data_IF_320774418692
#
_entry.id   IF_320774418692
#
_cell.length_a   1.000
_cell.length_b   1.000
_cell.length_c   1.000
_cell.angle_alpha   90.00
_cell.angle_beta   90.00
_cell.angle_gamma   90.00
#
_symmetry.space_group_name_H-M   'P 1'
#
loop_
_entity.id
_entity.type
_entity.pdbx_description
1 polymer ?
#
# COMPACT_ATOMS: atom_id res chain seq x y z
N UNK A 1 18.12 12.54 -9.05
CA UNK A 1 17.56 12.04 -8.13
C UNK A 1 15.71 11.16 -9.05
N UNK A 2 15.22 10.47 -8.98
CA UNK A 2 13.99 10.37 -9.44
C UNK A 2 12.82 10.66 -8.77
N UNK A 3 11.92 11.44 -9.36
CA UNK A 3 10.91 11.95 -9.00
C UNK A 3 10.25 10.97 -7.81
N UNK A 4 9.90 11.51 -6.50
CA UNK A 4 9.09 10.37 -5.42
C UNK A 4 7.47 10.93 -5.87
N UNK A 5 7.14 9.17 -6.07
CA UNK A 5 5.89 8.93 -6.70
C UNK A 5 4.80 9.42 -4.94
N UNK A 6 3.88 9.78 -5.54
CA UNK A 6 2.70 10.52 -4.94
C UNK A 6 1.23 9.65 -4.58
N UNK A 7 1.54 9.08 -5.89
CA UNK A 7 -0.04 8.16 -6.08
C UNK A 7 0.31 6.77 -7.00
N UNK A 8 -0.38 5.47 -5.93
CA UNK A 8 -0.01 4.35 -6.50
C UNK A 8 -1.24 4.33 -6.98
N UNK A 9 -1.62 3.81 -8.18
CA UNK A 9 -2.97 3.19 -8.73
C UNK A 9 -2.93 1.68 -9.20
N UNK A 10 -3.23 0.80 -7.99
CA UNK A 10 -3.28 -0.81 -8.37
C UNK A 10 -4.21 -1.62 -8.55
N UNK A 11 -5.24 -0.60 -8.79
CA UNK A 11 -6.73 -1.28 -9.33
C UNK A 11 -6.82 -2.23 -9.87
N UNK A 12 -7.33 -3.43 -9.90
CA UNK A 12 -7.89 -4.50 -11.14
C UNK A 12 -6.59 -5.05 -11.54
N UNK A 13 -5.64 -5.34 -10.86
CA UNK A 13 -4.33 -5.99 -10.82
C UNK A 13 -4.88 -7.87 -10.31
N UNK A 14 -5.34 -8.09 -9.62
CA UNK A 14 -5.86 -9.60 -9.27
C UNK A 14 -4.41 -9.80 -8.09
N UNK A 15 -4.59 -8.65 -7.43
CA UNK A 15 -3.70 -8.95 -6.13
C UNK A 15 -3.88 -9.42 -5.34
N UNK A 16 -3.20 -10.08 -4.47
CA UNK A 16 -3.56 -11.39 -3.55
C UNK A 16 -3.02 -10.26 -2.07
N UNK A 17 -3.51 -11.45 -0.92
CA UNK A 17 -2.67 -11.36 0.28
C UNK A 17 -1.14 -11.09 0.24
N UNK A 18 -0.71 -12.10 -0.41
CA UNK A 18 0.78 -11.93 -0.48
C UNK A 18 1.57 -10.76 -0.96
N UNK A 19 0.55 -10.31 -2.14
CA UNK A 19 1.05 -9.01 -3.24
C UNK A 19 0.74 -7.81 -2.10
N UNK A 20 -0.32 -7.73 -1.08
CA UNK A 20 -0.18 -6.81 -0.15
C UNK A 20 0.91 -6.96 0.53
N UNK A 21 1.17 -7.81 1.60
CA UNK A 21 2.35 -8.39 2.33
C UNK A 21 3.62 -7.33 1.81
N UNK A 22 4.17 -7.93 0.15
CA UNK A 22 5.08 -7.49 -0.32
C UNK A 22 5.12 -6.21 -0.52
N UNK A 23 3.78 -5.21 -0.48
CA UNK A 23 3.42 -3.82 -0.63
C UNK A 23 3.95 -3.20 0.24
N UNK A 24 3.68 -3.80 1.54
CA UNK A 24 3.54 -3.22 2.77
C UNK A 24 5.39 -3.50 3.24
N UNK A 25 5.85 -4.68 3.27
CA UNK A 25 7.39 -4.31 3.55
C UNK A 25 8.04 -3.61 2.82
N UNK A 26 7.75 -3.66 1.27
CA UNK A 26 8.31 -2.13 1.27
C UNK A 26 8.10 -1.09 1.29
N UNK A 27 7.00 -0.70 1.67
CA UNK A 27 6.65 0.72 2.31
C UNK A 27 7.09 0.78 3.88
N UNK A 28 7.45 -0.09 4.84
CA UNK A 28 8.73 -0.14 6.21
C UNK A 28 9.75 -0.17 5.57
N UNK A 29 10.65 -0.04 4.55
CA UNK A 29 11.79 0.09 3.98
C UNK A 29 11.56 1.33 3.47
N UNK A 30 10.45 2.49 3.94
CA UNK A 30 10.87 3.89 3.83
C UNK A 30 10.38 4.04 2.39
N UNK A 31 10.36 3.27 1.37
CA UNK A 31 10.37 3.30 -0.22
C UNK A 31 9.10 3.91 -0.63
N UNK A 32 7.91 3.67 0.06
CA UNK A 32 6.65 4.40 -0.21
C UNK A 32 6.34 5.77 0.73
N UNK A 33 7.70 6.22 1.54
CA UNK A 33 7.04 7.43 2.11
C UNK A 33 6.31 8.51 1.95
N UNK A 34 6.78 8.48 0.39
CA UNK A 34 5.93 9.88 -0.01
C UNK A 34 4.69 9.77 -0.88
N UNK A 35 4.25 8.26 -0.81
CA UNK A 35 2.51 8.33 -1.11
C UNK A 35 1.58 9.07 -0.42
N UNK A 36 0.78 9.51 -1.19
CA UNK A 36 -0.19 10.13 -0.58
C UNK A 36 -1.67 9.55 -0.75
N UNK A 37 -1.94 8.67 -1.98
CA UNK A 37 -3.08 8.24 -2.85
C UNK A 37 -2.64 6.91 -3.03
N UNK A 38 -3.16 5.37 -2.28
CA UNK A 38 -2.71 4.86 -2.34
C UNK A 38 -4.15 3.42 -3.37
N UNK A 39 -4.26 3.48 -3.92
CA UNK A 39 -5.73 2.68 -5.13
C UNK A 39 -5.43 0.85 -4.56
N UNK A 40 -6.37 0.31 -4.44
CA UNK A 40 -5.84 -1.15 -4.67
C UNK A 40 -7.37 -1.92 -4.83
N UNK A 41 -8.46 -1.18 -5.36
CA UNK A 41 -9.99 -1.29 -5.71
C UNK A 41 -9.69 -2.50 -6.61
N UNK A 42 -10.77 -3.57 -6.96
CA UNK A 42 -10.71 -4.39 -7.53
C UNK A 42 -9.77 -5.65 -7.81
N UNK A 43 -9.07 -5.45 -6.28
CA UNK A 43 -8.31 -6.19 -5.96
C UNK A 43 -8.61 -7.91 -5.29
N UNK A 44 -8.18 -9.23 -4.87
CA UNK A 44 -8.98 -10.20 -4.72
C UNK A 44 -8.16 -10.68 -3.22
N UNK A 45 -7.43 -9.51 -2.55
CA UNK A 45 -6.74 -9.60 -1.12
C UNK A 45 -8.06 -10.28 -0.05
N UNK A 46 -7.70 -11.28 0.74
CA UNK A 46 -8.86 -11.14 1.94
C UNK A 46 -8.44 -10.41 3.28
N UNK A 47 -8.40 -11.07 4.36
CA UNK A 47 -8.48 -10.37 5.68
C UNK A 47 -6.55 -10.26 6.00
N UNK A 48 -5.94 -11.45 5.54
CA UNK A 48 -4.30 -11.51 5.78
C UNK A 48 -3.84 -10.16 5.43
N UNK A 49 -4.10 -9.97 3.73
CA UNK A 49 -3.68 -8.00 3.22
C UNK A 49 -3.94 -7.24 3.76
N UNK A 50 -5.65 -7.44 4.35
CA UNK A 50 -6.07 -6.41 5.59
C UNK A 50 -5.34 -5.99 6.47
N UNK A 51 -4.69 -7.23 7.42
CA UNK A 51 -4.21 -6.82 8.21
C UNK A 51 -2.50 -6.12 8.32
N UNK A 52 -2.23 -6.81 7.02
CA UNK A 52 -0.98 -6.69 6.77
C UNK A 52 -0.57 -5.01 6.37
N UNK A 53 -1.59 -4.08 5.60
CA UNK A 53 -2.24 -3.13 5.36
C UNK A 53 -2.37 -2.52 6.59
N UNK A 54 -2.99 -2.39 7.59
CA UNK A 54 -3.77 -1.74 9.03
C UNK A 54 -2.09 -1.85 9.70
N UNK A 55 -1.44 -3.22 9.68
CA UNK A 55 -0.28 -3.02 10.36
C UNK A 55 0.74 -2.16 9.96
N UNK A 56 0.93 -1.91 8.02
CA UNK A 56 1.47 -0.92 7.97
C UNK A 56 1.51 0.76 8.39
N UNK A 57 -0.11 0.80 8.23
CA UNK A 57 0.20 2.35 8.66
C UNK A 57 -0.14 2.87 9.92
N UNK A 58 -0.72 1.47 11.22
CA UNK A 58 -0.10 1.74 12.18
C UNK A 58 1.12 2.11 12.74
N UNK A 59 1.95 1.44 12.08
CA UNK A 59 3.55 1.38 12.30
C UNK A 59 4.07 3.08 11.66
N UNK A 60 3.21 3.41 11.24
CA UNK A 60 3.53 4.64 10.25
C UNK A 60 4.29 4.33 9.45
N UNK A 61 4.43 3.22 8.37
CA UNK A 61 5.32 2.76 7.58
C UNK A 61 5.04 3.91 6.43
N UNK A 62 3.61 4.64 6.40
CA UNK A 62 2.84 5.33 5.00
C UNK A 62 2.50 6.76 5.63
N UNK A 63 3.46 7.51 6.06
CA UNK A 63 3.31 8.46 6.84
C UNK A 63 2.37 10.01 6.42
N UNK A 64 2.50 9.86 4.56
CA UNK A 64 2.10 11.37 4.03
C UNK A 64 0.90 10.44 3.26
N UNK A 65 0.21 9.20 3.74
CA UNK A 65 -1.09 8.60 3.26
C UNK A 65 -2.33 9.28 3.63
N UNK A 66 -2.80 9.64 2.68
CA UNK A 66 -4.27 10.21 2.76
C UNK A 66 -5.32 10.13 2.14
N UNK A 67 -5.40 8.96 1.28
CA UNK A 67 -6.60 8.40 0.35
C UNK A 67 -5.86 6.97 0.32
N UNK A 68 -6.94 5.90 1.18
CA UNK A 68 -6.81 4.44 0.47
C UNK A 68 -8.02 4.26 -0.15
N UNK A 69 -7.97 3.56 -1.01
CA UNK A 69 -8.98 2.51 -1.96
C UNK A 69 -8.76 1.56 -1.62
N UNK A 70 -9.79 0.70 -1.47
CA UNK A 70 -9.46 -0.91 -0.88
C UNK A 70 -10.42 -1.36 -2.39
#
# INVERSE_FOLDING_TARGET
EAPALKTLHLADNGIRDAGIVALMATAAEGKLASIEELVLEKNRFGDAGADALTASISKGSLPKLKYLKR
#
